data_IF_459580330192
#
_entry.id   IF_459580330192
#
_cell.length_a   1.000
_cell.length_b   1.000
_cell.length_c   1.000
_cell.angle_alpha   90.00
_cell.angle_beta   90.00
_cell.angle_gamma   90.00
#
_symmetry.space_group_name_H-M   'P 1'
#
loop_
_entity.id
_entity.type
_entity.pdbx_description
1 polymer ?
#
# COMPACT_ATOMS: atom_id res chain seq x y z
N UNK A 1 -6.70 16.94 26.83
CA UNK A 1 -6.51 16.19 25.75
C UNK A 1 -6.25 15.14 26.10
N UNK A 2 -7.48 14.22 26.36
CA UNK A 2 -7.41 12.38 26.79
C UNK A 2 -6.88 11.92 25.67
N UNK A 3 -5.74 11.02 25.76
CA UNK A 3 -4.93 10.26 24.83
C UNK A 3 -6.01 8.93 24.50
N UNK A 4 -5.95 8.40 23.60
CA UNK A 4 -6.26 7.10 22.96
C UNK A 4 -6.24 6.74 24.12
N UNK A 5 -4.96 6.08 24.59
CA UNK A 5 -4.30 5.20 25.58
C UNK A 5 -5.45 5.62 26.94
N UNK A 6 -5.63 6.25 27.75
CA UNK A 6 -6.14 6.83 28.48
C UNK A 6 -7.50 7.14 28.36
N UNK A 7 -8.21 6.74 27.22
CA UNK A 7 -9.57 6.32 26.18
C UNK A 7 -9.39 4.56 26.73
N UNK A 8 -8.86 3.84 26.45
CA UNK A 8 -8.72 2.24 26.26
C UNK A 8 -8.27 2.39 27.88
N UNK A 9 -8.09 2.63 29.02
CA UNK A 9 -7.46 2.61 30.51
C UNK A 9 -8.91 2.67 31.09
N UNK A 10 -9.73 3.84 30.57
CA UNK A 10 -10.37 4.34 31.48
C UNK A 10 -11.98 3.04 30.82
N UNK A 11 -11.92 3.07 29.16
CA UNK A 11 -12.78 2.08 29.03
C UNK A 11 -12.70 0.49 29.07
N UNK A 12 -11.76 0.38 28.99
CA UNK A 12 -11.36 -1.03 29.16
C UNK A 12 -9.99 -1.35 29.94
N UNK A 13 -10.04 -0.92 31.52
CA UNK A 13 -8.99 -1.06 32.58
C UNK A 13 -8.88 -2.74 32.82
N UNK A 14 -9.97 -3.69 32.34
CA UNK A 14 -9.40 -5.04 32.39
C UNK A 14 -8.80 -5.15 31.31
N UNK A 15 -9.16 -4.73 30.05
CA UNK A 15 -8.41 -5.60 28.65
C UNK A 15 -6.29 -5.37 28.44
N UNK A 16 -6.21 -4.24 29.04
CA UNK A 16 -4.66 -3.66 29.02
C UNK A 16 -3.81 -4.97 29.27
N UNK A 17 -3.34 -5.79 28.23
CA UNK A 17 -2.55 -6.36 28.58
C UNK A 17 -1.02 -6.35 28.87
N UNK A 18 -0.86 -6.64 30.23
CA UNK A 18 0.71 -6.14 30.75
C UNK A 18 1.94 -6.98 29.82
N UNK A 19 2.88 -6.01 29.87
CA UNK A 19 4.18 -6.49 29.45
C UNK A 19 4.63 -8.26 29.83
N UNK A 20 4.14 -8.72 30.71
CA UNK A 20 4.45 -10.22 30.99
C UNK A 20 3.50 -11.09 30.25
N UNK A 21 2.70 -10.83 29.32
CA UNK A 21 1.31 -11.52 28.57
C UNK A 21 2.02 -11.74 27.27
N UNK A 22 3.00 -11.07 26.60
CA UNK A 22 3.68 -11.56 25.48
C UNK A 22 3.95 -12.77 25.66
N UNK A 23 4.38 -13.47 26.49
CA UNK A 23 4.41 -15.21 27.11
C UNK A 23 3.56 -15.83 26.75
N UNK A 24 1.87 -15.10 27.36
CA UNK A 24 0.75 -16.00 27.26
C UNK A 24 0.41 -15.59 25.71
N UNK A 25 0.34 -14.57 24.91
CA UNK A 25 0.00 -14.62 23.52
C UNK A 25 0.76 -15.64 22.54
N UNK A 26 2.17 -16.36 23.39
CA UNK A 26 3.21 -16.86 22.72
C UNK A 26 2.69 -18.47 23.44
N UNK A 27 1.57 -18.50 23.80
CA UNK A 27 1.19 -19.79 24.60
C UNK A 27 -0.68 -19.69 24.22
N UNK A 28 -1.12 -18.61 23.71
CA UNK A 28 -2.21 -18.69 23.35
C UNK A 28 -2.88 -19.99 22.44
N UNK A 29 -3.21 -21.49 22.11
CA UNK A 29 -3.49 -21.73 21.03
C UNK A 29 -3.80 -21.38 20.09
N UNK A 30 -3.21 -21.43 19.03
CA UNK A 30 -3.02 -20.90 17.53
C UNK A 30 -4.43 -20.80 16.98
N UNK A 31 -5.81 -21.48 17.26
CA UNK A 31 -7.02 -21.80 17.18
C UNK A 31 -7.87 -20.93 17.46
N UNK A 32 -7.62 -19.79 17.67
CA UNK A 32 -8.44 -18.75 18.56
C UNK A 32 -8.54 -17.30 17.97
N UNK A 33 -9.66 -17.43 17.04
CA UNK A 33 -10.15 -16.17 16.88
C UNK A 33 -11.68 -16.29 16.15
N UNK A 34 -13.36 -15.92 17.30
CA UNK A 34 -13.61 -15.50 16.87
C UNK A 34 -14.37 -14.55 15.84
N UNK A 35 -14.71 -14.33 15.04
CA UNK A 35 -14.97 -13.33 13.57
C UNK A 35 -14.96 -11.99 14.48
N UNK A 36 -15.21 -11.60 15.45
CA UNK A 36 -15.59 -10.53 15.76
C UNK A 36 -14.88 -10.19 17.14
N UNK A 37 -13.67 -10.50 17.44
CA UNK A 37 -12.85 -10.08 17.85
C UNK A 37 -11.15 -9.64 17.37
N UNK A 38 -10.71 -8.50 17.92
CA UNK A 38 -9.64 -8.54 16.85
C UNK A 38 -8.38 -7.93 18.29
N UNK A 39 -7.07 -8.61 17.76
CA UNK A 39 -5.63 -8.41 18.35
C UNK A 39 -5.29 -7.10 17.76
N UNK A 40 -4.70 -6.64 19.02
CA UNK A 40 -4.51 -4.99 18.35
C UNK A 40 -3.04 -4.37 19.47
N UNK A 41 -2.31 -3.57 18.47
CA UNK A 41 -1.41 -3.09 19.36
C UNK A 41 -1.16 -1.48 19.41
N UNK A 42 -1.15 -1.11 20.05
CA UNK A 42 -0.58 0.66 20.26
C UNK A 42 1.05 0.94 20.23
N UNK A 43 1.23 1.88 19.55
CA UNK A 43 2.31 2.28 19.70
C UNK A 43 2.85 3.82 20.19
N UNK A 44 3.34 3.35 21.35
CA UNK A 44 3.68 4.28 22.76
C UNK A 44 4.49 5.62 22.14
N UNK A 45 5.04 6.52 22.69
CA UNK A 45 5.99 7.69 22.65
C UNK A 45 7.29 7.03 22.43
N UNK A 46 7.34 6.06 23.50
CA UNK A 46 8.93 5.61 23.29
C UNK A 46 8.85 4.17 22.32
N UNK A 47 8.70 4.60 21.05
CA UNK A 47 8.24 3.53 20.26
C UNK A 47 8.25 1.98 20.42
N UNK A 48 7.67 1.89 21.59
CA UNK A 48 7.05 0.74 22.33
C UNK A 48 5.61 0.18 22.08
N UNK A 49 5.11 -0.89 22.17
CA UNK A 49 3.74 -1.74 21.63
C UNK A 49 3.05 -1.93 22.99
N UNK A 50 2.21 -1.73 23.49
CA UNK A 50 0.80 -2.40 24.52
C UNK A 50 0.08 -2.75 23.28
N UNK A 51 -0.52 -4.48 23.98
CA UNK A 51 -1.03 -5.36 23.02
C UNK A 51 -2.87 -4.97 23.90
N UNK A 52 -3.56 -5.08 22.77
CA UNK A 52 -5.21 -5.54 23.76
C UNK A 52 -5.75 -6.38 22.49
N UNK A 53 -6.71 -7.03 23.17
CA UNK A 53 -7.77 -7.65 22.41
C UNK A 53 -9.43 -6.47 23.01
N UNK A 54 -10.41 -6.36 21.13
CA UNK A 54 -11.63 -6.16 21.25
C UNK A 54 -12.55 -6.59 20.47
N UNK A 55 -13.87 -6.39 20.80
CA UNK A 55 -14.46 -6.74 19.88
C UNK A 55 -14.76 -5.46 18.67
N UNK A 56 -15.48 -5.77 17.40
CA UNK A 56 -15.04 -4.89 16.63
C UNK A 56 -15.95 -3.74 16.93
N UNK A 57 -17.48 -3.87 17.72
CA UNK A 57 -18.08 -2.66 18.12
C UNK A 57 -17.19 -1.89 18.99
N UNK A 58 -17.05 -2.16 19.79
CA UNK A 58 -15.97 -1.66 21.03
C UNK A 58 -14.77 -0.52 20.22
N UNK A 59 -13.66 -1.24 18.95
CA UNK A 59 -12.78 -0.76 18.27
C UNK A 59 -13.75 0.64 17.30
N UNK A 60 -14.85 0.28 17.01
CA UNK A 60 -15.49 1.24 16.62
C UNK A 60 -15.85 2.30 17.26
N UNK A 61 -16.54 2.22 18.38
CA UNK A 61 -16.81 3.00 19.36
C UNK A 61 -15.79 4.08 20.04
N UNK A 62 -14.03 3.45 20.04
CA UNK A 62 -13.09 3.73 20.54
C UNK A 62 -12.92 5.01 19.56
N UNK A 63 -12.75 4.42 17.95
CA UNK A 63 -12.21 5.44 17.17
C UNK A 63 -13.25 6.71 16.96
N UNK A 64 -14.13 6.52 17.43
CA UNK A 64 -15.26 7.84 16.87
C UNK A 64 -15.29 8.63 18.20
N UNK A 65 -14.55 8.29 19.06
CA UNK A 65 -14.26 9.07 20.21
C UNK A 65 -12.88 9.40 20.50
N UNK A 66 -11.98 9.14 19.47
CA UNK A 66 -10.54 9.68 19.58
C UNK A 66 -10.44 10.07 18.26
N UNK A 67 -9.49 11.21 18.90
CA UNK A 67 -9.15 12.38 17.56
C UNK A 67 -8.54 11.34 16.45
N UNK A 68 -8.67 11.75 15.03
CA UNK A 68 -7.84 11.15 14.23
C UNK A 68 -5.63 10.98 14.40
N UNK A 69 -5.67 11.85 14.99
CA UNK A 69 -4.17 12.48 14.96
C UNK A 69 -3.67 11.12 16.06
N UNK A 70 -4.11 10.71 16.83
CA UNK A 70 -3.93 10.00 18.06
C UNK A 70 -3.88 8.63 17.89
N UNK A 71 -4.69 8.26 16.75
CA UNK A 71 -4.91 6.64 16.25
C UNK A 71 -3.92 6.06 15.71
N UNK A 72 -2.76 5.39 16.54
CA UNK A 72 -1.71 4.46 16.20
C UNK A 72 -1.73 2.73 16.63
N UNK A 73 -3.05 2.44 16.37
CA UNK A 73 -3.42 1.32 16.09
C UNK A 73 -3.03 0.32 14.73
N UNK A 74 -2.78 -0.81 15.33
CA UNK A 74 -2.19 -2.37 14.02
C UNK A 74 -2.77 -3.17 14.77
N UNK A 75 -3.59 -3.47 13.93
CA UNK A 75 -3.89 -4.94 14.20
C UNK A 75 -2.82 -6.22 14.08
N UNK A 76 -2.96 -7.54 14.64
CA UNK A 76 -1.83 -8.46 14.59
C UNK A 76 -2.80 -9.46 13.86
N UNK A 77 -1.99 -9.98 13.16
CA UNK A 77 -2.17 -11.15 12.23
C UNK A 77 -1.40 -12.66 12.31
N UNK A 78 -2.13 -13.26 13.37
CA UNK A 78 -1.65 -14.47 13.34
C UNK A 78 -1.23 -15.44 12.17
N UNK A 79 -0.22 -16.23 11.98
CA UNK A 79 -0.40 -17.47 11.34
C UNK A 79 -1.14 -18.42 10.70
N UNK A 80 -2.06 -18.50 11.95
CA UNK A 80 -3.10 -19.47 11.54
C UNK A 80 -4.56 -18.59 11.42
N UNK A 81 -4.72 -17.22 11.10
CA UNK A 81 -6.25 -16.36 10.94
C UNK A 81 -6.60 -17.20 9.25
N UNK A 82 -7.41 -17.61 9.27
CA UNK A 82 -8.06 -16.96 7.93
C UNK A 82 -8.37 -15.97 7.51
N UNK A 83 -7.23 -15.23 6.86
CA UNK A 83 -7.27 -13.72 6.14
C UNK A 83 -8.10 -13.60 5.29
N UNK A 84 -8.31 -12.09 5.08
CA UNK A 84 -8.66 -11.97 3.70
C UNK A 84 -6.97 -11.54 2.76
N UNK A 85 -6.92 -11.74 1.83
CA UNK A 85 -5.65 -11.11 0.44
C UNK A 85 -5.19 -10.03 1.10
N UNK A 86 -4.57 -9.75 1.31
CA UNK A 86 -4.10 -8.41 1.67
C UNK A 86 -2.23 -8.41 0.61
N UNK A 87 -2.21 -6.86 0.32
CA UNK A 87 -1.09 -6.76 0.05
C UNK A 87 -0.10 -5.22 0.26
N UNK A 88 1.19 -5.12 0.98
CA UNK A 88 1.34 -4.28 1.24
C UNK A 88 2.34 -3.48 0.14
N UNK A 89 1.52 -2.19 -0.55
CA UNK A 89 2.38 -1.76 -1.67
C UNK A 89 3.43 -0.57 -1.35
N UNK A 90 4.91 -0.71 -1.62
CA UNK A 90 5.75 0.88 -1.04
C UNK A 90 6.89 0.77 -2.17
N UNK A 91 6.82 2.05 -2.78
CA UNK A 91 7.77 2.31 -3.07
C UNK A 91 8.72 3.65 -3.26
N UNK A 92 9.93 4.26 -3.65
CA UNK A 92 10.07 5.79 -3.33
C UNK A 92 9.95 6.33 -4.55
N UNK A 93 8.49 7.36 -4.52
CA UNK A 93 8.11 8.01 -5.58
C UNK A 93 9.62 9.03 -6.48
N UNK A 94 10.37 9.81 -5.77
CA UNK A 94 11.70 10.52 -6.13
C UNK A 94 12.33 9.55 -7.13
N UNK A 95 12.62 7.86 -6.94
CA UNK A 95 13.16 7.31 -7.98
C UNK A 95 12.76 6.43 -8.70
N UNK A 96 11.23 6.20 -9.15
CA UNK A 96 10.36 5.50 -9.75
C UNK A 96 9.21 7.00 -9.99
N UNK A 97 9.95 8.19 -10.99
CA UNK A 97 9.24 9.04 -11.60
C UNK A 97 8.31 8.55 -13.13
N UNK A 98 8.86 7.33 -13.44
CA UNK A 98 8.17 6.84 -14.54
C UNK A 98 7.03 5.89 -14.17
N UNK A 99 6.89 5.90 -13.24
CA UNK A 99 5.34 4.99 -12.42
C UNK A 99 4.40 5.94 -12.39
N UNK A 100 4.01 6.47 -13.74
CA UNK A 100 3.05 7.80 -13.77
C UNK A 100 1.62 7.75 -12.95
N UNK A 101 1.46 6.44 -12.54
CA UNK A 101 0.20 6.25 -12.05
C UNK A 101 0.56 5.36 -10.72
N UNK A 102 0.01 5.62 -9.24
CA UNK A 102 0.28 4.93 -8.18
C UNK A 102 -0.39 3.56 -8.52
N UNK A 103 -1.97 3.56 -9.17
CA UNK A 103 -2.30 2.68 -9.41
C UNK A 103 -2.25 1.43 -10.74
N UNK A 104 -1.72 2.25 -11.34
CA UNK A 104 -1.12 1.15 -12.86
C UNK A 104 -0.55 -0.72 -12.21
N UNK A 105 0.59 -0.48 -10.95
CA UNK A 105 0.52 -1.23 -10.24
C UNK A 105 0.12 -2.36 -9.61
N UNK A 106 -0.47 -1.70 -8.98
CA UNK A 106 -1.38 -2.07 -7.76
C UNK A 106 -2.66 -2.70 -8.52
N UNK A 107 -3.22 -2.09 -9.58
CA UNK A 107 -4.33 -2.84 -10.74
C UNK A 107 -3.68 -4.27 -11.68
N UNK A 108 -2.57 -3.81 -12.01
CA UNK A 108 -1.88 -5.46 -13.24
C UNK A 108 -1.80 -5.68 -11.91
N UNK A 109 -1.42 -6.13 -9.95
CA UNK A 109 -1.53 -6.95 -9.31
C UNK A 109 -2.86 -7.72 -9.23
N UNK A 110 -3.77 -6.70 -8.86
CA UNK A 110 -5.37 -7.32 -9.02
C UNK A 110 -5.72 -7.98 -10.12
N UNK A 111 -5.19 -8.00 -11.12
CA UNK A 111 -5.79 -8.30 -12.14
C UNK A 111 -4.74 -9.76 -12.52
N UNK A 112 -3.54 -9.49 -12.06
CA UNK A 112 -3.03 -11.21 -11.77
C UNK A 112 -3.37 -11.89 -10.79
N UNK A 113 -3.69 -11.57 -9.74
CA UNK A 113 -4.63 -12.13 -8.92
C UNK A 113 -5.78 -12.47 -8.88
N UNK A 114 -6.61 -12.06 -9.35
CA UNK A 114 -8.00 -11.94 -10.37
C UNK A 114 -7.72 -13.69 -10.97
N UNK A 115 -6.99 -13.01 -11.82
CA UNK A 115 -6.68 -14.48 -13.20
C UNK A 115 -6.12 -15.43 -12.37
N UNK A 116 -5.34 -15.60 -11.20
CA UNK A 116 -4.95 -16.93 -10.58
C UNK A 116 -5.35 -17.25 -9.75
N UNK A 117 -6.22 -16.35 -8.88
CA UNK A 117 -7.81 -16.98 -7.98
C UNK A 117 -8.57 -17.76 -8.58
N UNK A 118 -9.11 -16.77 -9.59
CA UNK A 118 -10.31 -17.67 -10.64
C UNK A 118 -10.18 -18.66 -11.93
N UNK A 119 -8.33 -19.09 -11.70
CA UNK A 119 -8.35 -20.30 -12.52
C UNK A 119 -9.21 -20.56 -13.67
N UNK A 120 -8.62 -20.03 -15.14
CA UNK A 120 -8.58 -20.45 -16.27
C UNK A 120 -9.99 -20.41 -17.10
N UNK A 121 -10.76 -20.58 -15.83
CA UNK A 121 -12.59 -20.75 -16.79
C UNK A 121 -12.61 -19.96 -17.84
N UNK A 122 -12.49 -18.35 -17.45
CA UNK A 122 -12.91 -17.64 -18.57
C UNK A 122 -11.25 -17.19 -19.20
N UNK A 123 -11.38 -18.17 -20.53
CA UNK A 123 -9.90 -18.35 -21.85
C UNK A 123 -10.15 -16.76 -22.13
N UNK A 124 -10.40 -16.21 -21.58
CA UNK A 124 -10.42 -14.64 -21.91
C UNK A 124 -8.41 -14.43 -21.87
N UNK A 125 -8.07 -14.00 -23.42
CA UNK A 125 -6.67 -14.23 -22.97
C UNK A 125 -5.77 -13.24 -22.61
N UNK A 126 -5.49 -13.39 -21.16
CA UNK A 126 -4.17 -12.91 -20.58
C UNK A 126 -3.43 -13.41 -21.21
N UNK A 127 -2.55 -12.77 -22.39
CA UNK A 127 -1.33 -13.30 -22.99
C UNK A 127 -0.41 -13.22 -21.99
N UNK A 128 0.80 -14.21 -22.19
CA UNK A 128 1.66 -14.26 -21.30
C UNK A 128 2.46 -13.02 -21.18
N UNK A 129 2.63 -12.15 -21.95
CA UNK A 129 3.04 -10.77 -22.69
C UNK A 129 2.33 -10.29 -21.63
N UNK A 130 1.22 -10.03 -21.48
CA UNK A 130 0.31 -9.12 -20.10
C UNK A 130 1.25 -9.31 -18.83
N UNK A 131 1.32 -10.44 -18.40
CA UNK A 131 1.54 -11.09 -17.12
C UNK A 131 2.96 -10.31 -17.28
N UNK A 132 3.83 -10.52 -17.22
CA UNK A 132 5.64 -10.44 -17.55
C UNK A 132 5.48 -8.54 -17.82
N UNK A 133 4.54 -7.85 -18.59
CA UNK A 133 4.88 -6.49 -18.25
C UNK A 133 4.06 -5.95 -17.18
N UNK A 134 2.81 -6.57 -16.91
CA UNK A 134 2.41 -6.57 -15.46
C UNK A 134 3.55 -6.76 -13.92
N UNK A 135 3.82 -7.64 -14.22
CA UNK A 135 5.35 -7.56 -13.40
C UNK A 135 6.43 -6.68 -13.53
N UNK A 136 6.90 -6.61 -14.90
CA UNK A 136 7.92 -5.25 -14.83
C UNK A 136 7.12 -4.35 -14.36
N UNK A 137 6.40 -4.16 -14.07
CA UNK A 137 5.31 -2.66 -13.52
C UNK A 137 4.96 -2.82 -12.17
N UNK A 138 5.83 -4.32 -11.33
CA UNK A 138 5.78 -4.06 -10.08
C UNK A 138 7.51 -3.92 -9.54
N UNK A 139 8.13 -4.12 -10.59
CA UNK A 139 9.75 -3.77 -10.66
C UNK A 139 9.91 -2.24 -10.36
N UNK A 140 10.62 -2.09 -9.19
CA UNK A 140 10.45 -0.51 -8.91
C UNK A 140 12.68 0.12 -8.27
N UNK A 141 12.80 1.40 -8.44
CA UNK A 141 14.05 1.46 -8.23
C UNK A 141 14.27 1.61 -6.67
N UNK A 142 15.41 1.24 -5.72
CA UNK A 142 15.22 1.34 -4.28
C UNK A 142 15.71 2.49 -3.77
N UNK A 143 15.63 3.46 -3.07
CA UNK A 143 15.97 4.30 -1.98
C UNK A 143 17.63 4.14 -1.96
N UNK A 144 18.57 5.08 -2.62
CA UNK A 144 19.96 5.26 -2.55
C UNK A 144 20.85 4.42 -3.41
N UNK A 145 19.91 3.86 -4.19
CA UNK A 145 20.75 2.47 -5.42
C UNK A 145 21.42 3.30 -6.13
N UNK A 146 23.07 3.68 -6.37
CA UNK A 146 23.69 3.83 -7.38
C UNK A 146 23.74 2.85 -8.15
N UNK A 147 23.76 1.60 -8.25
CA UNK A 147 23.13 0.89 -9.36
C UNK A 147 22.00 0.33 -9.19
N UNK A 148 21.49 0.18 -10.84
CA UNK A 148 20.11 0.23 -11.00
C UNK A 148 19.44 -1.15 -11.03
N UNK A 149 19.31 -1.07 -9.36
CA UNK A 149 18.84 -2.49 -8.71
C UNK A 149 17.41 -2.42 -8.49
N UNK A 150 16.71 -3.15 -9.15
CA UNK A 150 15.05 -3.02 -9.11
C UNK A 150 14.92 -4.11 -8.06
N UNK A 151 14.09 -3.50 -7.16
CA UNK A 151 13.42 -4.60 -6.27
C UNK A 151 11.19 -4.71 -6.24
N UNK A 152 11.00 -5.36 -5.69
CA UNK A 152 9.34 -5.72 -5.66
C UNK A 152 8.72 -4.50 -5.09
N UNK A 153 8.16 -3.85 -5.42
CA UNK A 153 6.90 -3.17 -4.64
C UNK A 153 5.82 -3.74 -4.41
N UNK A 154 6.12 -4.88 -4.12
CA UNK A 154 5.21 -5.58 -2.97
C UNK A 154 6.31 -5.70 -2.08
N UNK A 155 6.01 -5.73 -0.47
CA UNK A 155 6.63 -5.51 0.52
C UNK A 155 6.41 -7.03 1.29
N UNK A 156 7.13 -7.86 0.53
CA UNK A 156 6.64 -9.48 1.37
C UNK A 156 7.28 -9.75 2.54
N UNK A 157 7.61 -8.81 3.89
CA UNK A 157 7.57 -8.90 5.03
C UNK A 157 6.30 -8.46 5.71
N UNK A 158 5.36 -7.98 4.78
CA UNK A 158 3.99 -8.29 5.28
C UNK A 158 3.78 -9.35 5.47
N UNK A 159 4.14 -10.78 5.41
CA UNK A 159 3.51 -11.78 5.88
C UNK A 159 4.10 -12.21 6.35
N UNK A 160 5.34 -12.05 7.58
CA UNK A 160 5.67 -12.73 8.56
C UNK A 160 4.95 -13.11 9.84
N UNK A 161 5.21 -13.77 10.44
CA UNK A 161 4.27 -14.40 11.89
C UNK A 161 3.69 -12.98 12.29
N UNK A 162 2.92 -13.38 13.49
CA UNK A 162 2.30 -12.31 14.22
C UNK A 162 2.47 -10.50 13.45
N UNK A 163 2.34 -10.41 11.69
CA UNK A 163 2.13 -9.12 11.43
C UNK A 163 1.83 -8.31 11.52
N UNK A 164 1.94 -6.78 12.10
CA UNK A 164 1.19 -5.82 12.13
C UNK A 164 0.79 -5.16 11.20
N UNK A 165 -0.71 -4.63 11.02
CA UNK A 165 -0.68 -4.13 9.86
C UNK A 165 -1.86 -2.70 10.39
N UNK A 166 -1.23 -1.36 9.95
CA UNK A 166 -1.85 -0.25 10.76
C UNK A 166 -3.34 -0.78 10.15
N UNK A 167 -4.01 -0.05 11.04
CA UNK A 167 -5.55 0.06 10.44
C UNK A 167 -5.64 1.32 9.80
N UNK A 168 -7.11 1.27 9.17
CA UNK A 168 -8.11 2.09 8.37
C UNK A 168 -7.79 3.45 9.83
N UNK A 169 -7.58 4.55 8.63
CA UNK A 169 -7.55 6.29 9.66
C UNK A 169 -6.59 5.97 10.92
N UNK A 170 -5.64 5.35 10.63
CA UNK A 170 -4.99 5.32 11.47
C UNK A 170 -3.28 5.70 10.78
N UNK A 171 -2.39 6.66 12.14
CA UNK A 171 -1.06 6.92 11.50
C UNK A 171 0.22 6.31 12.38
N UNK A 172 1.33 6.27 11.48
CA UNK A 172 2.19 5.78 12.23
C UNK A 172 2.75 6.85 13.72
N UNK A 173 3.34 6.42 14.63
CA UNK A 173 3.01 7.23 15.59
C UNK A 173 4.12 8.42 15.35
N UNK A 174 3.80 9.78 15.44
CA UNK A 174 4.57 11.39 14.70
C UNK A 174 4.78 11.04 13.49
N UNK A 175 3.75 10.52 12.64
CA UNK A 175 3.56 10.60 11.01
C UNK A 175 1.85 11.59 11.20
N UNK A 176 2.05 12.21 10.12
CA UNK A 176 0.48 12.91 9.68
C UNK A 176 0.04 11.74 8.59
N UNK A 177 0.23 10.52 8.22
CA UNK A 177 -0.03 10.25 7.27
C UNK A 177 -1.35 8.98 6.94
N UNK A 178 -2.11 9.15 7.00
CA UNK A 178 -3.35 8.17 7.81
C UNK A 178 -3.67 7.12 6.81
N UNK A 179 -4.00 6.30 6.91
CA UNK A 179 -4.26 4.91 5.96
C UNK A 179 -5.81 5.47 5.79
N UNK A 180 -5.74 5.65 4.22
CA UNK A 180 -7.34 6.60 4.02
C UNK A 180 -7.84 5.52 2.43
N UNK A 181 -8.98 5.73 2.20
CA UNK A 181 -9.46 4.95 1.02
C UNK A 181 -8.98 5.88 -0.16
N UNK A 182 -8.17 4.85 -1.50
CA UNK A 182 -7.74 5.21 -2.18
C UNK A 182 -8.85 6.04 -3.35
N UNK A 183 -8.51 7.27 -3.54
CA UNK A 183 -9.89 7.52 -4.79
C UNK A 183 -9.64 6.69 -5.95
N UNK A 184 -8.88 6.20 -6.37
CA UNK A 184 -8.61 4.79 -7.35
C UNK A 184 -8.88 3.40 -7.61
N UNK A 185 -8.99 3.07 -6.04
CA UNK A 185 -9.64 1.94 -6.09
C UNK A 185 -10.69 2.16 -4.95
N UNK A 186 -11.95 2.52 -5.56
CA UNK A 186 -13.29 2.81 -4.98
C UNK A 186 -13.75 1.57 -5.15
N UNK A 187 -14.50 0.41 -3.58
CA UNK A 187 -15.48 -0.64 -4.12
C UNK A 187 -16.74 0.10 -4.56
N UNK A 188 -17.10 -0.90 -5.52
CA UNK A 188 -18.42 -0.36 -6.38
C UNK A 188 -19.59 -0.53 -5.28
N UNK A 189 -19.60 -0.82 -4.31
CA UNK A 189 -21.06 -0.75 -3.63
C UNK A 189 -21.09 0.34 -3.17
N UNK A 190 -22.52 0.68 -3.45
CA UNK A 190 -23.43 1.79 -3.35
C UNK A 190 -24.12 2.13 -2.07
N UNK A 191 -24.29 1.67 -0.74
CA UNK A 191 -24.84 1.34 -0.14
C UNK A 191 -23.87 1.29 1.23
N UNK A 192 -23.82 2.32 2.20
CA UNK A 192 -23.04 2.73 3.18
C UNK A 192 -21.55 2.62 3.59
N UNK A 193 -20.84 3.51 2.94
CA UNK A 193 -19.98 4.02 3.13
C UNK A 193 -19.59 4.60 4.74
N UNK A 194 -20.00 4.24 5.59
CA UNK A 194 -20.12 4.52 6.94
C UNK A 194 -18.62 4.07 7.46
N UNK A 195 -18.28 5.38 8.03
CA UNK A 195 -17.22 4.72 8.82
C UNK A 195 -16.61 3.79 9.67
N UNK A 196 -17.90 3.39 9.83
CA UNK A 196 -17.97 1.94 10.55
C UNK A 196 -17.36 0.40 9.49
N UNK A 197 -18.40 0.97 8.57
CA UNK A 197 -18.21 -0.25 7.58
C UNK A 197 -16.68 0.29 6.55
N UNK A 198 -16.36 1.19 6.69
CA UNK A 198 -14.79 1.08 5.68
C UNK A 198 -14.02 0.31 6.96
N UNK A 199 -13.41 1.06 8.54
CA UNK A 199 -13.13 0.12 9.13
C UNK A 199 -13.29 -1.20 9.19
N UNK A 200 -14.50 -2.06 9.47
CA UNK A 200 -14.78 -3.26 9.38
C UNK A 200 -14.17 -3.79 7.86
N UNK A 201 -14.24 -3.57 7.14
CA UNK A 201 -13.90 -3.62 5.57
C UNK A 201 -12.43 -4.21 5.19
N UNK A 202 -11.73 -2.92 6.21
CA UNK A 202 -10.16 -2.82 6.61
C UNK A 202 -9.87 -4.40 7.02
N UNK A 203 -10.07 -4.18 7.95
CA UNK A 203 -9.64 -5.53 9.16
C UNK A 203 -9.34 -6.47 8.39
N UNK A 204 -8.25 -7.26 8.29
CA UNK A 204 -7.49 -8.00 7.57
C UNK A 204 -8.08 -9.69 8.18
N UNK A 205 -8.52 -9.65 9.27
CA UNK A 205 -9.08 -10.85 9.84
C UNK A 205 -10.09 -10.82 10.42
N UNK A 206 -10.87 -9.87 9.82
CA UNK A 206 -12.56 -10.00 9.99
C UNK A 206 -13.08 -10.17 8.33
N UNK A 207 -13.80 -11.26 9.06
CA UNK A 207 -14.41 -12.33 7.85
C UNK A 207 -16.03 -12.08 7.94
N UNK A 208 -17.38 -11.45 7.70
CA UNK A 208 -18.26 -11.18 8.15
C UNK A 208 -19.19 -12.34 8.11
N UNK A 209 -18.79 -13.20 7.06
CA UNK A 209 -19.86 -14.73 7.12
C UNK A 209 -19.11 -15.60 7.27
N UNK A 210 -19.03 -16.59 8.04
CA UNK A 210 -18.21 -18.09 7.88
C UNK A 210 -18.65 -19.42 7.66
N UNK A 211 -20.08 -19.33 7.17
CA UNK A 211 -20.47 -20.32 7.09
C UNK A 211 -20.48 -21.16 6.13
N UNK A 212 -20.28 -20.41 4.93
CA UNK A 212 -20.00 -20.78 3.58
C UNK A 212 -18.17 -20.19 2.73
N UNK A 213 -17.67 -19.74 3.28
CA UNK A 213 -16.18 -19.59 3.15
C UNK A 213 -15.14 -20.77 2.52
N UNK A 214 -15.07 -20.13 1.42
CA UNK A 214 -14.05 -20.99 0.22
C UNK A 214 -12.99 -20.15 0.87
N UNK A 215 -11.74 -21.16 2.21
CA UNK A 215 -10.49 -21.05 1.75
C UNK A 215 -9.55 -21.60 0.93
N UNK A 216 -8.91 -19.96 0.63
CA UNK A 216 -7.50 -20.62 -0.49
C UNK A 216 -5.99 -20.86 -0.03
N UNK A 217 -5.63 -21.62 0.01
CA UNK A 217 -4.09 -21.88 0.64
C UNK A 217 -3.24 -22.40 -0.53
N UNK A 218 -1.89 -22.44 0.05
CA UNK A 218 -1.08 -22.51 -1.15
C UNK A 218 -0.29 -23.96 -0.53
N UNK A 219 -0.50 -25.04 -0.97
CA UNK A 219 0.30 -25.76 -1.26
C UNK A 219 1.36 -26.58 -2.31
N UNK A 220 2.47 -26.89 -2.38
CA UNK A 220 3.33 -27.35 -3.39
C UNK A 220 3.36 -26.37 -4.34
N UNK A 221 3.04 -25.00 -4.14
CA UNK A 221 2.86 -23.96 -5.18
C UNK A 221 1.78 -24.31 -5.73
N UNK A 222 1.18 -24.82 -5.84
CA UNK A 222 -0.49 -24.89 -6.14
C UNK A 222 -1.37 -24.22 -5.31
N UNK A 223 -2.48 -23.11 -5.83
CA UNK A 223 -3.82 -22.86 -4.94
C UNK A 223 -4.62 -24.10 -5.04
N UNK A 224 -4.75 -24.28 -3.37
CA UNK A 224 -6.07 -25.20 -2.97
C UNK A 224 -7.35 -24.71 -2.29
N UNK A 225 -8.62 -25.26 -2.60
CA UNK A 225 -8.98 -24.55 -2.29
C UNK A 225 -10.04 -25.70 -0.96
N UNK A 226 -10.68 -25.17 0.39
CA UNK A 226 -11.56 -25.91 0.61
C UNK A 226 -12.35 -24.84 1.36
N UNK A 227 -13.93 -26.04 1.57
CA UNK A 227 -14.53 -25.27 2.07
C UNK A 227 -14.61 -25.45 3.78
N UNK A 228 -15.07 -23.99 4.44
CA UNK A 228 -15.24 -24.65 5.96
C UNK A 228 -16.33 -25.45 6.22
N UNK A 229 -16.23 -26.31 6.41
CA UNK A 229 -17.47 -27.34 6.75
C UNK A 229 -17.72 -26.68 8.03
N UNK A 230 -19.61 -26.81 8.04
CA UNK A 230 -20.20 -25.83 9.62
C UNK A 230 -19.06 -27.14 10.94
N UNK A 231 -18.88 -28.32 10.45
CA UNK A 231 -18.51 -28.94 11.83
C UNK A 231 -17.01 -28.13 12.41
N UNK A 232 -16.15 -28.11 11.38
CA UNK A 232 -14.65 -27.03 12.01
C UNK A 232 -15.56 -25.33 12.72
N UNK A 233 -16.48 -25.14 12.16
CA UNK A 233 -16.98 -24.02 12.76
C UNK A 233 -17.48 -24.43 14.37
N UNK A 234 -18.25 -25.40 13.99
CA UNK A 234 -18.59 -25.77 15.66
C UNK A 234 -17.46 -26.08 16.24
N UNK A 235 -16.45 -27.15 15.60
CA UNK A 235 -15.35 -27.52 16.83
C UNK A 235 -14.77 -26.39 17.66
N UNK A 236 -14.16 -25.55 16.39
CA UNK A 236 -13.63 -23.93 16.89
C UNK A 236 -14.42 -23.02 17.99
N UNK A 237 -15.73 -23.13 17.95
CA UNK A 237 -16.38 -22.84 19.16
C UNK A 237 -16.70 -23.61 19.96
N UNK A 238 -16.48 -24.83 20.33
CA UNK A 238 -16.49 -25.57 21.46
C UNK A 238 -14.98 -25.57 22.06
N UNK A 239 -13.72 -25.44 21.69
CA UNK A 239 -12.64 -25.13 21.80
C UNK A 239 -12.72 -24.05 22.21
N UNK A 240 -13.14 -22.91 22.01
CA UNK A 240 -13.37 -21.39 21.84
C UNK A 240 -13.91 -21.58 23.57
N UNK A 241 -14.95 -21.88 24.01
CA UNK A 241 -15.43 -22.18 25.18
C UNK A 241 -14.63 -22.61 26.39
N UNK A 242 -13.92 -23.61 26.11
CA UNK A 242 -12.93 -24.30 27.18
C UNK A 242 -11.77 -23.15 27.25
N UNK A 243 -11.40 -22.76 26.34
CA UNK A 243 -10.30 -21.41 26.17
C UNK A 243 -10.87 -20.59 26.95
N UNK A 244 -11.92 -19.94 26.62
CA UNK A 244 -12.50 -18.40 26.89
C UNK A 244 -12.47 -19.09 28.93
N UNK A 245 -13.20 -20.49 29.04
CA UNK A 245 -12.87 -20.75 30.80
C UNK A 245 -11.79 -20.79 31.34
N UNK A 246 -10.17 -21.34 30.38
CA UNK A 246 -9.21 -20.86 30.92
C UNK A 246 -8.57 -19.62 31.24
N UNK A 247 -8.93 -18.41 30.02
CA UNK A 247 -8.95 -17.21 30.69
C UNK A 247 -9.54 -16.51 31.81
N UNK A 248 -10.93 -17.05 31.48
CA UNK A 248 -11.97 -16.56 32.94
C UNK A 248 -11.10 -17.45 33.81
N UNK A 249 -10.62 -18.41 34.50
CA UNK A 249 -10.40 -18.79 35.48
C UNK A 249 -8.83 -18.33 35.95
N UNK A 250 -7.91 -17.74 34.75
CA UNK A 250 -7.00 -16.64 35.01
C UNK A 250 -7.04 -15.29 35.71
N UNK A 251 -8.46 -14.85 34.97
CA UNK A 251 -8.64 -13.38 35.07
C UNK A 251 -10.10 -13.26 35.87
N UNK A 252 -10.45 -14.52 36.56
CA UNK A 252 -11.97 -13.58 37.16
C UNK A 252 -13.25 -12.81 37.37
N UNK A 253 -13.98 -13.43 36.04
CA UNK A 253 -14.96 -12.71 35.87
C UNK A 253 -16.31 -13.22 35.06
N UNK A 254 -16.80 -12.96 35.57
CA UNK A 254 -18.60 -13.94 35.07
C UNK A 254 -19.46 -12.82 34.22
N UNK A 255 -19.68 -13.72 32.92
CA UNK A 255 -21.07 -13.28 31.98
C UNK A 255 -21.61 -14.07 30.94
N UNK A 256 -22.73 -14.38 30.48
CA UNK A 256 -23.41 -15.23 29.77
C UNK A 256 -24.11 -14.68 28.41
N UNK A 257 -24.58 -15.36 27.76
CA UNK A 257 -24.77 -15.07 26.56
C UNK A 257 -25.65 -16.03 25.78
N UNK A 258 -26.61 -15.88 25.49
CA UNK A 258 -27.75 -17.01 24.21
C UNK A 258 -27.31 -16.43 22.98
N UNK A 259 -27.50 -17.28 22.24
CA UNK A 259 -27.96 -17.25 20.56
C UNK A 259 -29.31 -17.71 20.30
N UNK A 260 -29.70 -16.98 18.95
CA UNK A 260 -30.35 -17.17 17.95
C UNK A 260 -29.95 -17.41 16.84
N UNK A 261 -30.62 -18.87 15.66
CA UNK A 261 -30.59 -18.80 14.48
C UNK A 261 -31.06 -18.43 13.30
N UNK A 262 -30.76 -17.35 12.49
CA UNK A 262 -31.87 -17.32 11.20
C UNK A 262 -31.05 -17.09 10.24
N UNK A 263 -31.18 -17.97 9.04
CA UNK A 263 -30.54 -17.73 7.69
C UNK A 263 -31.43 -17.08 6.36
N UNK A 264 -30.53 -16.29 5.53
CA UNK A 264 -31.32 -16.47 4.42
C UNK A 264 -29.80 -16.43 3.20
N UNK A 265 -30.50 -17.02 1.78
CA UNK A 265 -29.95 -17.13 0.91
C UNK A 265 -29.65 -15.85 -0.23
N UNK A 266 -28.40 -15.27 -1.21
CA UNK A 266 -29.05 -15.04 -1.83
C UNK A 266 -28.06 -14.69 -3.53
N UNK A 267 -28.15 -14.52 -4.74
CA UNK A 267 -27.11 -14.97 -5.89
C UNK A 267 -25.67 -13.89 -6.40
N UNK A 268 -25.53 -14.53 -7.00
CA UNK A 268 -24.03 -14.09 -7.90
C UNK A 268 -24.66 -12.91 -9.03
N UNK A 269 -23.61 -11.83 -8.53
CA UNK A 269 -23.24 -10.42 -9.45
C UNK A 269 -21.52 -10.44 -10.15
N UNK A 270 -22.10 -9.99 -12.18
CA UNK A 270 -20.58 -10.33 -12.39
C UNK A 270 -20.45 -8.89 -12.50
N UNK A 271 -18.83 -8.68 -12.79
CA UNK A 271 -18.58 -7.58 -12.85
C UNK A 271 -17.85 -7.14 -14.27
N UNK A 272 -17.85 -5.41 -14.67
CA UNK A 272 -17.34 -5.41 -15.80
C UNK A 272 -16.34 -4.43 -15.80
N UNK A 273 -15.56 -5.03 -15.64
CA UNK A 273 -14.07 -4.34 -16.21
C UNK A 273 -13.81 -3.10 -16.81
N UNK A 274 -13.02 -1.80 -17.35
CA UNK A 274 -13.02 -0.86 -18.47
C UNK A 274 -12.15 -1.60 -19.17
N UNK A 275 -12.00 -2.15 -20.30
CA UNK A 275 -10.86 -2.42 -21.15
C UNK A 275 -10.17 -0.90 -21.53
N UNK A 276 -9.08 -1.35 -21.43
CA UNK A 276 -7.74 -0.22 -21.43
C UNK A 276 -6.88 -1.07 -23.11
N UNK A 277 -7.40 -0.69 -23.93
CA UNK A 277 -6.53 -1.46 -25.14
C UNK A 277 -5.03 -0.90 -25.44
N UNK A 278 -4.42 -1.35 -25.56
CA UNK A 278 -2.88 -1.85 -25.83
C UNK A 278 -1.79 -0.87 -24.78
N UNK A 279 -1.23 -1.29 -23.49
CA UNK A 279 -0.45 -0.75 -22.93
C UNK A 279 1.02 -1.59 -23.40
N UNK A 280 1.58 -2.08 -24.38
CA UNK A 280 2.58 -2.39 -24.61
C UNK A 280 3.55 -1.60 -25.55
N UNK A 281 2.97 -1.17 -26.78
CA UNK A 281 3.50 0.02 -27.77
C UNK A 281 3.80 1.43 -26.89
N UNK A 282 3.15 1.62 -26.13
CA UNK A 282 3.37 3.17 -25.49
C UNK A 282 4.60 2.79 -24.54
N UNK A 283 4.55 1.56 -23.84
CA UNK A 283 6.26 1.79 -23.06
C UNK A 283 7.72 1.83 -24.08
N UNK A 284 7.18 1.00 -24.71
CA UNK A 284 8.50 0.84 -25.88
C UNK A 284 8.92 2.10 -26.61
N UNK A 285 7.51 3.16 -26.77
CA UNK A 285 8.13 4.11 -27.66
C UNK A 285 8.55 5.21 -26.59
N UNK A 286 8.21 5.28 -25.31
CA UNK A 286 8.33 5.85 -24.09
C UNK A 286 9.99 6.06 -23.86
N UNK A 287 10.29 4.88 -23.87
CA UNK A 287 11.64 4.37 -23.60
C UNK A 287 12.47 4.56 -24.87
N UNK A 288 12.07 4.63 -25.84
CA UNK A 288 12.91 5.18 -27.14
C UNK A 288 13.13 6.70 -27.22
N UNK A 289 12.13 7.48 -26.84
CA UNK A 289 12.56 8.79 -26.58
C UNK A 289 12.74 9.69 -25.50
N UNK A 290 13.41 8.71 -24.26
CA UNK A 290 14.09 9.25 -23.42
C UNK A 290 15.04 8.93 -23.91
N UNK A 291 15.86 7.83 -24.35
CA UNK A 291 17.03 7.35 -25.15
C UNK A 291 17.27 8.48 -26.15
N UNK A 292 16.51 8.75 -26.82
CA UNK A 292 16.86 9.92 -28.33
C UNK A 292 17.16 11.33 -27.60
N UNK A 293 16.75 11.79 -26.87
CA UNK A 293 16.90 12.83 -25.55
C UNK A 293 17.76 12.79 -24.72
N UNK A 294 18.41 11.65 -24.11
CA UNK A 294 19.53 11.25 -23.31
C UNK A 294 20.76 11.69 -23.99
N UNK A 295 20.50 11.34 -25.32
CA UNK A 295 22.15 11.35 -26.20
C UNK A 295 22.23 13.24 -26.56
N UNK A 296 21.15 13.59 -26.60
CA UNK A 296 21.09 15.25 -27.00
C UNK A 296 21.76 16.21 -25.99
N UNK A 297 21.06 15.76 -24.69
CA UNK A 297 21.04 16.50 -23.58
C UNK A 297 22.64 16.12 -23.26
N UNK A 298 23.36 14.48 -23.44
CA UNK A 298 24.30 14.72 -22.77
C UNK A 298 25.49 15.64 -23.75
N UNK A 299 25.62 15.24 -24.93
CA UNK A 299 26.29 16.23 -26.19
C UNK A 299 25.95 17.72 -25.72
N UNK A 300 25.03 18.69 -25.27
CA UNK A 300 24.74 19.72 -24.82
C UNK A 300 25.27 20.03 -23.73
N UNK A 301 25.55 19.24 -22.62
CA UNK A 301 26.32 19.48 -21.36
C UNK A 301 27.39 19.18 -20.94
N UNK A 302 28.31 18.51 -22.49
CA UNK A 302 29.81 18.47 -22.51
C UNK A 302 29.97 19.02 -23.18
N UNK A 303 29.56 20.00 -24.32
CA UNK A 303 30.01 21.04 -25.36
C UNK A 303 31.28 21.69 -25.18
N UNK A 304 30.83 21.82 -23.68
CA UNK A 304 31.99 23.18 -22.97
C UNK A 304 32.96 22.45 -22.57
N UNK A 305 34.30 22.22 -22.61
CA UNK A 305 35.65 21.85 -22.13
C UNK A 305 35.48 21.89 -20.79
N UNK A 306 35.71 23.28 -20.13
CA UNK A 306 35.96 24.05 -18.73
C UNK A 306 34.15 23.98 -18.03
N UNK A 307 32.87 23.64 -18.56
CA UNK A 307 31.93 23.47 -17.49
C UNK A 307 31.28 21.85 -17.95
N UNK A 308 31.22 21.24 -18.17
CA UNK A 308 31.01 19.68 -18.23
C UNK A 308 29.98 19.14 -17.14
N UNK A 309 28.68 19.15 -17.54
CA UNK A 309 27.58 18.37 -16.45
C UNK A 309 27.45 16.66 -16.82
N UNK A 310 26.93 15.96 -15.98
CA UNK A 310 26.34 14.83 -16.39
C UNK A 310 24.72 14.51 -16.15
N UNK A 311 23.96 13.93 -16.70
CA UNK A 311 22.36 13.82 -16.17
C UNK A 311 22.22 13.22 -14.85
N UNK A 312 21.66 14.10 -14.06
CA UNK A 312 21.55 13.24 -12.63
C UNK A 312 20.29 12.08 -12.44
N UNK A 313 19.11 13.01 -13.54
CA UNK A 313 17.54 11.87 -13.39
C UNK A 313 16.95 12.70 -14.61
N UNK A 314 16.23 12.31 -15.51
CA UNK A 314 15.21 12.67 -16.42
C UNK A 314 13.87 12.29 -15.84
N UNK A 315 13.01 13.03 -15.95
CA UNK A 315 11.75 13.04 -15.33
C UNK A 315 10.75 13.79 -16.19
N UNK A 316 9.40 12.70 -16.35
CA UNK A 316 8.21 13.30 -17.23
C UNK A 316 7.37 14.46 -16.45
N UNK A 317 6.83 15.18 -17.65
CA UNK A 317 5.62 16.29 -17.04
C UNK A 317 4.51 15.92 -16.59
N UNK A 318 4.20 16.32 -15.68
CA UNK A 318 3.01 15.60 -14.60
C UNK A 318 1.85 16.11 -15.56
N UNK A 319 1.61 17.09 -15.76
CA UNK A 319 0.96 18.16 -16.25
C UNK A 319 0.92 18.21 -18.00
N UNK A 320 1.95 17.69 -18.68
CA UNK A 320 2.25 17.62 -20.11
C UNK A 320 3.07 16.35 -20.25
N UNK A 321 2.67 15.44 -20.65
CA UNK A 321 3.07 14.08 -20.89
C UNK A 321 4.69 14.07 -22.10
N UNK A 322 4.19 15.72 -23.20
CA UNK A 322 5.64 15.44 -23.79
C UNK A 322 6.50 16.19 -23.47
N UNK A 323 6.89 16.71 -22.31
CA UNK A 323 7.57 17.37 -21.65
C UNK A 323 8.69 16.48 -20.97
N UNK A 324 9.86 16.08 -20.71
CA UNK A 324 11.00 15.64 -20.06
C UNK A 324 11.89 16.96 -19.35
N UNK A 325 12.10 16.36 -18.55
CA UNK A 325 12.88 17.21 -17.75
C UNK A 325 14.45 16.51 -17.24
N UNK A 326 15.46 16.98 -17.87
CA UNK A 326 16.81 16.45 -17.06
C UNK A 326 17.12 17.15 -16.45
N UNK A 327 17.23 16.32 -14.79
CA UNK A 327 18.16 17.50 -13.74
C UNK A 327 19.61 17.13 -13.87
N UNK A 328 20.45 18.13 -14.40
CA UNK A 328 21.88 17.79 -14.92
C UNK A 328 22.68 18.50 -13.31
N UNK A 329 23.78 17.32 -13.32
CA UNK A 329 24.98 17.77 -12.01
C UNK A 329 25.69 17.83 -12.72
N UNK A 330 27.20 18.65 -11.30
CA UNK A 330 28.30 18.56 -11.74
C UNK A 330 29.06 19.84 -12.51
N UNK A 331 29.79 20.04 -13.49
CA UNK A 331 29.98 21.89 -13.50
C UNK A 331 29.35 22.21 -14.29
N UNK A 332 28.51 21.98 -15.24
CA UNK A 332 27.48 22.44 -16.45
C UNK A 332 26.54 23.35 -15.20
N UNK A 333 26.78 24.46 -15.26
CA UNK A 333 26.19 25.68 -14.44
C UNK A 333 26.27 27.07 -15.33
N UNK A 334 25.78 26.39 -16.57
CA UNK A 334 25.59 27.85 -17.60
C UNK A 334 24.08 28.31 -17.67
N UNK A 335 24.13 29.82 -17.67
CA UNK A 335 22.82 29.95 -17.97
C UNK A 335 22.89 30.71 -18.94
N UNK A 336 22.27 30.32 -19.93
CA UNK A 336 21.93 31.22 -21.15
C UNK A 336 21.12 32.88 -20.59
N UNK A 337 20.26 32.63 -20.35
CA UNK A 337 20.09 33.89 -19.67
C UNK A 337 20.76 34.88 -19.29
N UNK A 338 21.51 34.91 -18.14
CA UNK A 338 22.85 35.54 -17.74
C UNK A 338 24.02 35.55 -18.77
N UNK A 339 23.84 34.68 -19.56
CA UNK A 339 25.44 34.30 -20.84
C UNK A 339 26.73 33.88 -19.64
N UNK A 340 26.61 33.30 -18.70
CA UNK A 340 27.27 33.02 -17.62
C UNK A 340 27.17 32.04 -16.83
N UNK A 341 28.03 31.38 -16.13
CA UNK A 341 27.81 30.25 -15.22
C UNK A 341 27.05 30.43 -13.70
N UNK A 342 26.26 30.13 -12.97
CA UNK A 342 25.91 30.10 -11.35
C UNK A 342 27.01 29.19 -10.40
N UNK A 343 26.84 30.26 -9.37
CA UNK A 343 28.08 29.87 -8.22
C UNK A 343 26.98 28.09 -7.91
N UNK A 344 25.78 28.01 -8.06
CA UNK A 344 25.58 26.75 -7.55
C UNK A 344 24.88 25.88 -8.74
N UNK A 345 24.95 24.43 -8.59
CA UNK A 345 24.01 24.06 -9.63
C UNK A 345 23.02 23.29 -9.41
N UNK A 346 21.73 24.27 -10.27
CA UNK A 346 20.61 23.84 -9.94
C UNK A 346 19.76 24.17 -11.31
N UNK A 347 20.17 23.44 -12.32
CA UNK A 347 19.77 23.31 -14.21
C UNK A 347 19.46 22.28 -14.16
N UNK A 348 18.02 22.21 -15.07
CA UNK A 348 17.52 21.57 -15.57
C UNK A 348 16.78 21.76 -17.08
N UNK A 349 17.40 20.78 -17.67
CA UNK A 349 16.90 21.51 -19.25
C UNK A 349 15.88 20.84 -19.58
N UNK A 350 14.78 20.91 -19.70
CA UNK A 350 13.04 20.84 -20.53
C UNK A 350 13.06 20.64 -21.90
N UNK A 351 12.65 19.63 -22.40
CA UNK A 351 12.32 19.36 -23.35
C UNK A 351 11.11 18.83 -24.34
N UNK A 352 10.23 19.53 -25.35
CA UNK A 352 9.07 19.24 -25.70
C UNK A 352 9.06 18.33 -26.74
N UNK A 353 9.14 16.97 -26.29
CA UNK A 353 9.08 15.95 -27.37
C UNK A 353 8.71 15.71 -28.40
N UNK A 354 7.00 17.00 -28.41
CA UNK A 354 6.21 17.51 -29.89
C UNK A 354 7.13 18.15 -30.43
N UNK A 355 7.02 19.33 -29.93
CA UNK A 355 7.49 20.41 -30.85
C UNK A 355 9.23 20.07 -30.73
N UNK A 356 9.97 19.36 -30.81
CA UNK A 356 11.20 18.87 -30.94
C UNK A 356 11.82 20.40 -30.55
N UNK A 357 11.90 20.74 -29.26
CA UNK A 357 12.25 22.18 -28.74
C UNK A 357 12.55 22.12 -27.19
N UNK A 358 13.50 22.55 -27.24
CA UNK A 358 14.64 22.46 -25.68
C UNK A 358 14.66 24.06 -24.83
N UNK A 359 14.28 24.50 -23.23
CA UNK A 359 15.10 25.26 -22.97
C UNK A 359 15.44 25.23 -21.83
N UNK A 360 16.48 26.07 -21.01
CA UNK A 360 17.58 25.50 -19.93
C UNK A 360 16.55 26.28 -19.18
N UNK A 361 16.14 26.03 -17.84
CA UNK A 361 15.56 26.11 -16.48
C UNK A 361 16.09 26.43 -15.28
N UNK A 362 17.46 27.27 -14.98
CA UNK A 362 17.72 27.71 -13.57
C UNK A 362 16.74 27.31 -12.57
N UNK A 363 16.79 27.28 -11.13
CA UNK A 363 16.00 26.88 -10.43
C UNK A 363 16.67 28.28 -9.53
N UNK A 364 17.75 29.32 -9.15
CA UNK A 364 17.91 30.29 -8.93
C UNK A 364 16.84 31.46 -8.79
N UNK A 365 16.73 32.24 -7.52
CA UNK A 365 15.64 32.47 -7.42
C UNK A 365 15.75 34.12 -8.16
N UNK A 366 16.81 34.39 -8.92
CA UNK A 366 17.28 35.63 -9.41
C UNK A 366 17.13 35.27 -11.11
N UNK A 367 16.11 34.10 -11.43
CA UNK A 367 15.67 33.51 -12.67
C UNK A 367 14.36 32.98 -12.59
N UNK A 368 13.77 33.29 -11.46
CA UNK A 368 12.04 32.41 -11.57
C UNK A 368 11.39 33.43 -12.41
N UNK A 369 11.80 34.84 -12.68
CA UNK A 369 10.66 35.97 -13.28
C UNK A 369 10.74 36.30 -14.61
N UNK A 370 11.25 35.35 -15.70
CA UNK A 370 11.82 35.82 -16.65
C UNK A 370 11.48 34.50 -17.56
N UNK A 371 10.95 34.83 -18.89
CA UNK A 371 10.11 34.38 -19.79
C UNK A 371 11.14 33.34 -20.24
N UNK A 372 10.84 32.37 -20.87
CA UNK A 372 11.44 30.62 -21.34
C UNK A 372 11.69 31.08 -22.43
N UNK A 373 12.92 31.31 -22.93
CA UNK A 373 13.50 30.81 -24.09
C UNK A 373 13.63 29.30 -24.97
N UNK A 374 12.73 29.47 -26.15
CA UNK A 374 12.68 27.36 -26.40
C UNK A 374 13.72 27.72 -27.53
N UNK A 375 14.49 26.89 -27.60
CA UNK A 375 15.57 26.69 -28.66
C UNK A 375 15.37 25.39 -29.38
N UNK A 376 15.68 25.37 -31.04
CA UNK A 376 15.22 24.28 -31.62
C UNK A 376 16.43 22.80 -31.24
N UNK A 377 16.36 21.45 -31.25
CA UNK A 377 17.20 20.44 -30.74
C UNK A 377 17.59 20.10 -31.80
#
# INVERSE_FOLDING_TARGET
MTTIIEIIKNLFPSKLISHHICDLVNQLPEQIIKSNYIFLSIENDNKTRQFFYSSIEELIALYNQSSRNERSLYEIIFLTNIVKTYVDFEYYIDNNLDINDHCIGANCFLKILHYTLNGFDHKEDLNENYIDIALQQLLVLEANCTSSEYISAIDLNAYSKRQQFRLYDCVKRGQNNFLCQSTYFQFKQSFENSYGTLLKKSIITYNAEHSNLQVVYLESNQFKFKHTDTQIVSLLSQHNQNMFTIIKQHLEFDFMIEINNGKPSFQNNNFNFLQIDKPYDYINLRQQQVQKYTAFVQKLITSDKNHQGYIQSCVRGTYNKDHLFFNIAGNYRFCPRRGSHHKQNRIAILIDTNKQIYTIRCKDNECSNIILTWNSI
#
